data_IF_925253452757
#
_entry.id   IF_925253452757
#
_cell.length_a   1.000
_cell.length_b   1.000
_cell.length_c   1.000
_cell.angle_alpha   90.00
_cell.angle_beta   90.00
_cell.angle_gamma   90.00
#
_symmetry.space_group_name_H-M   'P 1'
#
loop_
_entity.id
_entity.type
_entity.pdbx_description
1 polymer ?
#
# COMPACT_ATOMS: atom_id res chain seq x y z
N UNK A 1 25.80 -4.63 1.09
CA UNK A 1 26.65 -5.03 -0.22
C UNK A 1 26.69 -3.53 -0.40
N UNK A 2 28.19 -3.33 -0.97
CA UNK A 2 28.44 -2.59 -2.20
C UNK A 2 28.11 -2.18 -3.03
N UNK A 3 27.82 -1.18 -3.85
CA UNK A 3 27.76 -0.36 -5.07
C UNK A 3 29.16 -0.53 -5.88
N UNK A 4 29.48 -0.13 -7.29
CA UNK A 4 30.51 -0.41 -7.86
C UNK A 4 31.33 1.15 -7.10
N UNK A 5 31.06 2.01 -6.30
CA UNK A 5 31.71 3.12 -5.56
C UNK A 5 32.07 2.78 -4.48
N UNK A 6 31.96 1.30 -3.88
CA UNK A 6 31.83 1.43 -2.22
C UNK A 6 30.58 1.84 -1.53
N UNK A 7 29.81 2.11 -1.74
CA UNK A 7 28.29 2.46 -0.87
C UNK A 7 27.40 1.80 -0.40
N UNK A 8 27.43 1.79 0.71
CA UNK A 8 26.15 0.27 1.89
C UNK A 8 24.90 0.93 1.15
N UNK A 9 24.38 -0.36 0.47
CA UNK A 9 22.94 0.00 0.16
C UNK A 9 21.70 -1.69 0.90
N UNK A 10 21.07 -1.30 0.87
CA UNK A 10 20.00 -2.30 1.21
C UNK A 10 18.70 -2.12 0.37
N UNK A 11 18.81 -3.83 -0.54
CA UNK A 11 17.54 -4.05 -1.45
C UNK A 11 15.90 -3.88 -0.76
N UNK A 12 15.17 -2.74 -1.71
CA UNK A 12 14.19 -2.43 -1.65
C UNK A 12 12.87 -3.92 -2.79
N UNK A 13 11.88 -3.68 -1.77
CA UNK A 13 10.90 -5.10 -2.31
C UNK A 13 9.44 -4.04 -2.15
N UNK A 14 8.75 -4.76 -3.07
CA UNK A 14 7.34 -4.32 -3.22
C UNK A 14 6.59 -5.03 -2.04
N UNK A 15 5.86 -3.52 -1.61
CA UNK A 15 4.67 -4.10 -0.32
C UNK A 15 3.70 -4.48 -0.89
N UNK A 16 3.61 -5.85 -0.61
CA UNK A 16 2.39 -6.80 -0.90
C UNK A 16 0.78 -6.94 -0.74
N UNK A 17 1.01 -6.40 0.57
CA UNK A 17 -0.59 -5.98 1.05
C UNK A 17 -1.08 -4.93 1.26
N UNK A 18 -0.55 -3.86 0.58
CA UNK A 18 -1.17 -2.11 -0.07
C UNK A 18 -2.55 -2.92 -0.70
N UNK A 19 -3.46 -1.90 -0.22
CA UNK A 19 -5.36 -2.53 -1.16
C UNK A 19 -5.49 -1.36 -1.48
N UNK A 20 -4.54 0.13 -0.98
CA UNK A 20 -5.45 1.21 -1.86
C UNK A 20 -3.95 2.21 -1.90
N UNK A 21 -4.38 3.76 -2.66
CA UNK A 21 -3.41 4.57 -3.14
C UNK A 21 -2.67 4.12 -4.54
N UNK A 22 -1.89 5.21 -5.05
CA UNK A 22 -1.68 5.18 -6.44
C UNK A 22 0.33 5.21 -6.49
N UNK A 23 0.54 5.28 -5.41
CA UNK A 23 2.07 5.53 -5.14
C UNK A 23 2.73 3.72 -4.71
N UNK A 24 3.61 3.28 -5.47
CA UNK A 24 3.86 1.70 -5.16
C UNK A 24 4.75 2.32 -3.08
N UNK A 25 4.69 1.25 -2.38
CA UNK A 25 5.14 1.06 -1.33
C UNK A 25 6.31 -0.32 -1.47
N UNK A 26 7.44 0.49 -0.68
CA UNK A 26 8.59 -0.78 -0.66
C UNK A 26 8.47 -1.02 0.68
N UNK A 27 8.92 -2.53 1.06
CA UNK A 27 9.99 -2.40 2.55
C UNK A 27 11.59 -1.94 2.30
N UNK A 28 11.80 -1.83 3.64
CA UNK A 28 13.01 -1.30 3.56
C UNK A 28 13.58 -2.90 4.49
N UNK A 29 12.95 -2.71 5.58
CA UNK A 29 13.03 -4.50 5.73
C UNK A 29 11.46 -5.04 6.35
N UNK A 30 11.47 -5.86 7.71
CA UNK A 30 10.56 -6.60 8.16
C UNK A 30 9.49 -5.65 8.95
N UNK A 31 10.05 -4.44 9.20
CA UNK A 31 9.27 -3.34 10.39
C UNK A 31 9.20 -1.92 9.42
N UNK A 32 9.77 -1.84 8.55
CA UNK A 32 9.88 -0.37 7.65
C UNK A 32 9.22 -0.85 6.73
N UNK A 33 8.27 0.20 5.66
CA UNK A 33 7.84 0.32 4.68
C UNK A 33 8.67 1.81 4.20
N UNK A 34 8.66 2.04 3.00
CA UNK A 34 9.21 3.66 2.26
C UNK A 34 8.17 3.45 1.34
N UNK A 35 7.84 4.83 0.86
CA UNK A 35 7.04 5.53 -0.15
C UNK A 35 7.54 7.17 -0.31
N UNK A 36 7.28 7.01 -1.80
CA UNK A 36 7.96 8.88 -2.25
C UNK A 36 7.28 9.86 -1.68
N UNK A 37 8.55 10.60 -1.20
CA UNK A 37 8.12 11.25 -0.41
C UNK A 37 7.16 12.66 -1.20
N UNK A 38 6.36 13.06 -0.47
CA UNK A 38 4.90 14.22 -1.18
C UNK A 38 5.53 15.63 0.25
N UNK A 39 5.66 16.56 -0.10
CA UNK A 39 6.14 17.47 0.36
C UNK A 39 4.92 17.78 1.78
N UNK A 40 3.79 17.79 1.20
CA UNK A 40 2.53 17.46 2.57
C UNK A 40 2.84 16.42 3.52
N UNK A 41 2.85 15.50 3.34
CA UNK A 41 2.79 14.23 3.87
C UNK A 41 3.87 14.50 4.87
N UNK A 42 5.14 15.11 4.39
CA UNK A 42 6.39 14.97 5.04
C UNK A 42 6.23 15.88 6.26
N UNK A 43 5.38 17.42 5.48
CA UNK A 43 5.38 18.60 6.70
C UNK A 43 4.49 17.96 7.93
N UNK A 44 3.38 17.08 6.99
CA UNK A 44 2.79 16.14 8.10
C UNK A 44 2.82 15.44 9.37
N UNK A 45 3.94 14.69 8.80
CA UNK A 45 4.78 13.89 9.91
C UNK A 45 5.78 14.28 10.39
N UNK A 46 6.25 15.84 10.42
CA UNK A 46 7.13 16.44 11.17
C UNK A 46 6.17 17.58 11.84
N UNK A 47 5.24 17.58 11.51
CA UNK A 47 4.22 18.72 12.90
C UNK A 47 3.24 17.90 12.94
N UNK A 48 3.18 16.58 13.21
CA UNK A 48 1.85 15.79 14.06
C UNK A 48 2.18 16.54 15.64
N UNK A 49 0.53 16.14 16.24
CA UNK A 49 0.46 16.84 17.98
C UNK A 49 0.70 15.37 18.26
N UNK A 50 1.40 15.41 19.55
CA UNK A 50 1.62 14.39 20.42
C UNK A 50 0.38 13.94 20.36
N UNK A 51 -0.44 14.12 20.58
CA UNK A 51 -2.38 13.50 20.68
C UNK A 51 -2.43 12.23 19.54
N UNK A 52 -1.81 13.39 18.35
CA UNK A 52 -2.50 12.50 17.30
C UNK A 52 -1.49 11.36 16.39
N UNK A 53 -0.29 11.57 17.65
CA UNK A 53 0.98 10.66 17.28
C UNK A 53 0.58 9.16 17.36
N UNK A 54 -0.26 8.40 18.06
CA UNK A 54 -0.73 7.17 18.31
C UNK A 54 -1.27 6.63 17.36
N UNK A 55 -1.93 7.54 16.72
CA UNK A 55 -2.97 7.35 15.55
C UNK A 55 -2.36 6.99 14.06
N UNK A 56 -1.35 7.43 14.25
CA UNK A 56 -0.61 7.38 12.95
C UNK A 56 0.31 6.66 12.77
N UNK A 57 1.11 5.96 11.48
CA UNK A 57 2.45 5.38 11.71
C UNK A 57 3.32 6.11 12.15
N UNK A 58 4.63 5.61 12.62
CA UNK A 58 5.79 5.93 13.08
C UNK A 58 7.01 6.54 12.16
N UNK A 59 7.03 7.55 12.25
CA UNK A 59 8.02 8.37 10.95
C UNK A 59 9.45 8.32 11.73
N UNK A 60 9.79 7.45 10.66
CA UNK A 60 11.44 7.01 10.95
C UNK A 60 12.41 7.67 10.06
N UNK A 61 12.51 8.69 9.22
CA UNK A 61 13.19 9.40 8.97
C UNK A 61 12.79 9.29 7.21
N UNK A 62 13.57 9.73 6.44
CA UNK A 62 14.02 9.85 4.94
C UNK A 62 15.19 8.84 4.56
N UNK A 63 15.03 8.34 3.17
CA UNK A 63 15.84 7.38 2.79
C UNK A 63 16.17 8.17 1.40
N UNK A 64 17.54 7.73 0.75
CA UNK A 64 17.25 8.17 -0.59
C UNK A 64 17.65 6.86 -1.71
N UNK A 65 16.61 6.63 -2.67
CA UNK A 65 16.27 5.39 -2.62
C UNK A 65 16.70 5.54 -4.49
N UNK A 66 17.82 4.48 -4.56
CA UNK A 66 18.47 4.61 -6.69
C UNK A 66 18.28 3.41 -6.83
N UNK A 67 18.29 2.95 -8.22
CA UNK A 67 18.30 1.96 -8.75
C UNK A 67 19.31 1.32 -9.23
N UNK A 68 19.90 0.28 -8.78
CA UNK A 68 21.10 -0.77 -9.20
C UNK A 68 20.82 -1.75 -9.74
N UNK A 69 21.65 -2.03 -11.26
CA UNK A 69 21.59 -2.85 -12.23
C UNK A 69 22.36 -4.52 -11.60
N UNK A 70 21.96 -5.69 -12.43
CA UNK A 70 22.91 -6.82 -11.72
C UNK A 70 22.11 -7.50 -12.73
N UNK A 71 23.25 -8.02 -13.87
CA UNK A 71 22.91 -8.56 -14.96
C UNK A 71 21.48 -8.43 -15.91
N UNK A 72 20.23 -8.83 -16.04
CA UNK A 72 19.20 -8.35 -17.02
C UNK A 72 18.59 -7.69 -16.26
N UNK A 73 18.42 -7.41 -14.84
CA UNK A 73 17.51 -7.31 -13.77
C UNK A 73 17.87 -5.51 -12.94
N UNK A 74 17.20 -4.75 -12.91
CA UNK A 74 17.18 -3.54 -11.78
C UNK A 74 16.61 -3.67 -11.02
N UNK A 75 17.08 -3.49 -10.10
CA UNK A 75 16.98 -3.36 -8.62
C UNK A 75 16.83 -1.78 -7.64
N UNK A 76 15.44 -1.68 -6.91
CA UNK A 76 15.86 -0.19 -6.61
C UNK A 76 16.40 -0.92 -5.27
N UNK A 77 17.25 0.26 -4.62
CA UNK A 77 18.18 0.38 -3.19
C UNK A 77 17.83 1.41 -2.22
N UNK A 78 17.92 1.32 -1.33
CA UNK A 78 17.80 2.63 -0.02
C UNK A 78 19.41 2.36 -0.41
N UNK A 79 20.19 4.09 -0.63
CA UNK A 79 21.04 4.63 0.39
C UNK A 79 21.80 4.69 1.28
N UNK A 80 22.87 3.95 2.09
CA UNK A 80 23.03 4.60 3.62
C UNK A 80 21.78 3.79 4.58
N UNK A 81 20.90 2.69 4.48
CA UNK A 81 20.08 2.03 5.22
C UNK A 81 21.72 1.22 6.20
N UNK A 82 20.88 1.04 7.38
CA UNK A 82 21.31 -0.13 8.07
C UNK A 82 20.70 -1.03 8.32
N UNK A 83 22.03 -2.15 7.77
CA UNK A 83 21.85 -3.58 7.67
C UNK A 83 20.95 -4.17 8.62
N UNK A 84 19.19 -4.19 8.36
CA UNK A 84 18.86 -5.22 9.79
C UNK A 84 19.40 -6.60 9.12
N UNK A 85 19.70 -7.09 10.50
CA UNK A 85 19.99 -8.79 10.86
C UNK A 85 19.23 -9.33 10.77
N UNK A 86 19.08 -9.65 9.69
CA UNK A 86 18.11 -11.36 9.40
C UNK A 86 18.11 -11.55 7.60
N UNK A 87 19.27 -12.38 7.46
CA UNK A 87 19.23 -13.00 6.44
C UNK A 87 17.85 -14.20 6.04
N UNK A 88 16.60 -13.45 5.69
CA UNK A 88 15.35 -14.79 5.79
C UNK A 88 14.42 -14.55 5.08
N UNK A 89 14.57 -13.30 4.45
CA UNK A 89 13.15 -13.02 2.77
C UNK A 89 13.63 -13.76 2.07
N UNK A 90 12.79 -14.60 1.55
CA UNK A 90 13.49 -14.76 -0.17
C UNK A 90 12.91 -13.71 -1.32
N UNK A 91 14.21 -13.65 -1.68
CA UNK A 91 14.41 -12.37 -2.37
C UNK A 91 13.35 -12.03 -3.50
N UNK A 92 12.55 -10.62 -3.58
CA UNK A 92 12.07 -10.01 -4.51
C UNK A 92 11.13 -10.53 -5.05
N UNK A 93 9.76 -10.59 -5.10
CA UNK A 93 8.34 -11.11 -5.75
C UNK A 93 8.42 -10.40 -7.00
N UNK A 94 8.92 -9.66 -7.25
CA UNK A 94 8.89 -8.28 -8.54
C UNK A 94 10.38 -8.13 -8.77
N UNK A 95 10.56 -8.78 -10.23
CA UNK A 95 11.84 -8.36 -10.55
C UNK A 95 11.45 -7.33 -11.95
N UNK A 96 12.28 -6.06 -11.95
CA UNK A 96 11.75 -5.69 -13.52
C UNK A 96 13.42 -5.86 -14.34
N UNK A 97 13.09 -5.98 -15.69
CA UNK A 97 13.80 -6.41 -16.29
C UNK A 97 14.78 -4.81 -16.92
N UNK A 98 15.96 -4.71 -17.48
CA UNK A 98 16.43 -3.92 -18.41
C UNK A 98 15.34 -3.50 -19.49
N UNK A 99 14.69 -4.37 -20.37
CA UNK A 99 14.15 -4.72 -21.32
C UNK A 99 12.47 -3.85 -21.09
N UNK A 100 12.45 -3.59 -19.29
CA UNK A 100 11.00 -2.92 -18.94
C UNK A 100 10.21 -3.63 -18.84
N UNK A 101 10.22 -5.51 -19.17
CA UNK A 101 9.71 -6.32 -18.62
C UNK A 101 9.59 -6.35 -17.62
N UNK A 102 8.41 -7.09 -16.61
CA UNK A 102 8.70 -7.81 -15.14
C UNK A 102 8.07 -9.16 -15.07
N UNK A 103 8.93 -9.83 -14.27
CA UNK A 103 9.06 -11.13 -13.04
C UNK A 103 8.65 -11.36 -11.89
N UNK A 104 6.94 -11.92 -11.81
CA UNK A 104 6.55 -12.05 -10.19
C UNK A 104 7.02 -13.30 -10.18
N UNK A 105 7.99 -13.65 -9.27
CA UNK A 105 8.19 -15.06 -8.01
C UNK A 105 6.85 -15.59 -7.17
N UNK A 106 6.92 -16.94 -7.36
CA UNK A 106 5.76 -17.66 -6.75
C UNK A 106 5.65 -17.54 -5.72
N UNK A 107 4.65 -17.22 -4.40
CA UNK A 107 3.80 -17.10 -3.43
C UNK A 107 3.41 -17.94 -2.60
N UNK A 108 3.84 -18.56 -1.22
CA UNK A 108 2.74 -19.28 -0.51
C UNK A 108 1.54 -18.56 -0.44
N UNK A 109 0.86 -17.19 -0.36
CA UNK A 109 -0.25 -16.07 -0.34
C UNK A 109 -0.74 -16.22 -1.43
N UNK A 110 -2.03 -16.95 -1.80
CA UNK A 110 -3.36 -16.89 -2.88
C UNK A 110 -4.35 -15.92 -2.61
N UNK A 111 -4.51 -15.19 -4.01
CA UNK A 111 -5.20 -14.21 -3.89
C UNK A 111 -6.32 -14.55 -4.81
N UNK A 112 -7.60 -13.77 -4.18
CA UNK A 112 -8.90 -14.51 -5.92
C UNK A 112 -9.08 -13.19 -6.37
N UNK A 113 -8.80 -13.38 -7.56
CA UNK A 113 -9.06 -12.57 -8.83
C UNK A 113 -10.90 -12.14 -9.05
N UNK A 114 -11.54 -11.27 -9.04
CA UNK A 114 -12.65 -11.05 -9.54
C UNK A 114 -12.77 -10.84 -11.18
N UNK A 115 -11.71 -10.48 -11.35
CA UNK A 115 -11.62 -9.98 -12.59
C UNK A 115 -11.11 -10.41 -14.04
N UNK A 116 -11.02 -12.00 -13.97
CA UNK A 116 -10.97 -12.72 -15.05
C UNK A 116 -12.59 -13.77 -15.38
N UNK A 117 -12.91 -12.63 -16.31
CA UNK A 117 -14.05 -13.52 -17.42
C UNK A 117 -14.52 -14.68 -17.08
N UNK A 118 -15.46 -14.99 -15.62
CA UNK A 118 -16.44 -16.51 -15.45
C UNK A 118 -15.22 -17.51 -15.60
N UNK A 119 -13.68 -16.89 -15.48
CA UNK A 119 -12.45 -17.91 -15.19
C UNK A 119 -12.24 -17.60 -13.31
N UNK A 120 -12.15 -18.72 -12.34
CA UNK A 120 -11.78 -18.85 -11.03
C UNK A 120 -9.99 -18.51 -11.16
N UNK A 121 -9.37 -17.75 -11.73
CA UNK A 121 -8.08 -17.29 -11.76
C UNK A 121 -7.61 -17.06 -10.57
N UNK A 122 -6.35 -17.65 -9.70
CA UNK A 122 -5.80 -17.87 -8.68
C UNK A 122 -4.48 -16.52 -8.91
N UNK A 123 -4.42 -15.58 -8.16
CA UNK A 123 -3.11 -15.36 -8.28
C UNK A 123 -1.95 -14.90 -6.80
N UNK A 124 -0.81 -15.14 -6.95
CA UNK A 124 0.17 -14.86 -5.77
C UNK A 124 0.12 -13.44 -5.42
N UNK A 125 -0.21 -12.72 -5.94
CA UNK A 125 -0.48 -11.12 -5.38
C UNK A 125 -1.80 -10.95 -5.77
N UNK A 126 -2.48 -9.59 -5.07
CA UNK A 126 -3.49 -8.48 -5.63
C UNK A 126 -3.02 -8.50 -6.85
N UNK A 127 -3.72 -8.26 -8.06
CA UNK A 127 -3.84 -8.16 -8.79
C UNK A 127 -3.78 -6.28 -9.24
N UNK A 128 -4.73 -5.69 -8.75
CA UNK A 128 -4.23 -4.09 -8.41
C UNK A 128 -2.84 -3.74 -8.23
N UNK A 129 -2.57 -4.03 -6.60
CA UNK A 129 -1.41 -4.21 -6.19
C UNK A 129 -0.24 -4.18 -7.40
N UNK A 130 0.05 -5.62 -7.75
CA UNK A 130 0.85 -5.51 -9.30
C UNK A 130 1.18 -4.60 -10.28
N UNK A 131 -0.18 -4.56 -10.80
CA UNK A 131 -0.34 -3.07 -11.66
C UNK A 131 0.15 -1.55 -11.18
N UNK A 132 -0.48 -1.45 -9.98
CA UNK A 132 0.33 -0.10 -9.00
C UNK A 132 1.89 -0.54 -9.15
N UNK A 133 2.90 -1.46 -8.46
CA UNK A 133 3.69 -1.81 -8.59
C UNK A 133 4.42 -1.69 -9.91
N UNK A 134 3.81 -2.60 -11.11
CA UNK A 134 4.48 -2.42 -12.49
C UNK A 134 4.47 -0.78 -12.99
N UNK A 135 3.56 -0.08 -13.05
CA UNK A 135 3.30 1.29 -13.62
C UNK A 135 4.31 2.16 -12.26
N UNK A 136 4.41 2.45 -11.32
CA UNK A 136 5.35 2.92 -10.66
C UNK A 136 6.56 2.96 -10.67
N UNK A 137 6.99 1.51 -10.74
CA UNK A 137 8.45 1.24 -10.78
C UNK A 137 9.34 1.68 -12.14
N UNK A 138 8.42 1.40 -13.46
CA UNK A 138 8.65 1.83 -14.77
C UNK A 138 9.16 3.31 -14.40
N UNK A 139 8.11 4.31 -13.56
CA UNK A 139 8.04 5.72 -13.69
C UNK A 139 9.24 6.08 -12.59
N UNK A 140 9.42 5.38 -11.82
CA UNK A 140 10.48 5.68 -11.17
C UNK A 140 12.02 5.71 -11.42
N UNK A 141 11.92 4.54 -12.19
CA UNK A 141 12.76 4.22 -12.73
C UNK A 141 13.48 5.21 -13.91
N UNK A 142 12.32 5.65 -14.58
CA UNK A 142 12.52 6.60 -15.30
C UNK A 142 13.42 7.58 -15.06
N UNK A 143 12.69 8.45 -14.08
CA UNK A 143 12.60 9.31 -13.07
C UNK A 143 14.32 9.49 -12.62
N UNK A 144 14.71 8.59 -11.80
CA UNK A 144 16.05 8.31 -11.37
C UNK A 144 17.25 8.44 -12.66
N UNK A 145 16.84 7.82 -13.69
CA UNK A 145 17.81 8.15 -14.72
C UNK A 145 17.72 9.47 -15.48
N UNK A 146 16.82 9.55 -15.83
CA UNK A 146 16.50 11.02 -16.29
C UNK A 146 17.39 12.67 -15.54
N UNK A 147 16.82 12.44 -14.11
CA UNK A 147 17.42 13.33 -13.54
C UNK A 147 18.92 12.77 -12.64
N UNK A 148 19.57 11.61 -13.13
CA UNK A 148 20.94 11.43 -12.35
C UNK A 148 20.89 11.39 -11.09
N UNK A 149 20.01 11.14 -10.04
CA UNK A 149 20.29 11.68 -8.64
C UNK A 149 18.74 10.16 -7.97
N UNK A 150 19.50 9.85 -6.84
CA UNK A 150 18.31 9.02 -5.92
C UNK A 150 17.14 9.84 -5.59
N UNK A 151 15.89 9.22 -5.57
CA UNK A 151 14.89 10.02 -4.85
C UNK A 151 14.69 9.75 -3.58
N UNK A 152 14.23 11.04 -2.65
CA UNK A 152 13.09 10.80 -1.70
C UNK A 152 12.02 9.86 -1.24
N UNK A 153 12.36 8.81 -0.27
CA UNK A 153 11.34 8.17 0.32
C UNK A 153 11.23 8.65 1.49
N UNK A 154 9.73 8.33 2.05
CA UNK A 154 9.26 7.97 3.73
C UNK A 154 9.61 7.19 4.25
N UNK A 155 10.51 6.87 5.50
CA UNK A 155 10.53 5.98 5.92
C UNK A 155 9.46 5.40 7.07
N UNK A 156 8.19 4.73 7.12
CA UNK A 156 7.24 4.57 7.91
C UNK A 156 7.27 2.89 8.86
N UNK A 157 6.76 2.99 10.09
CA UNK A 157 6.56 1.69 10.53
C UNK A 157 5.66 0.80 9.47
N UNK A 158 6.06 -0.68 9.43
CA UNK A 158 5.12 -1.67 9.14
C UNK A 158 4.38 -1.91 9.76
N UNK A 159 2.99 -1.49 10.30
CA UNK A 159 1.61 -1.50 10.82
C UNK A 159 1.18 -3.42 10.66
N UNK A 160 1.87 -4.02 9.41
CA UNK A 160 1.42 -5.25 9.31
C UNK A 160 2.71 -7.08 9.55
N UNK A 161 3.38 -5.95 10.28
CA UNK A 161 5.01 -7.28 10.15
C UNK A 161 5.02 -8.31 11.40
N UNK A 162 4.11 -7.97 12.03
CA UNK A 162 3.31 -8.75 13.44
C UNK A 162 2.14 -9.99 12.54
N UNK A 163 1.26 -9.74 11.43
CA UNK A 163 0.35 -10.55 10.89
C UNK A 163 1.04 -11.42 10.06
N UNK A 164 0.50 -12.62 9.95
CA UNK A 164 0.20 -13.50 9.24
C UNK A 164 0.00 -13.49 8.20
N UNK A 165 -0.98 -13.18 7.94
CA UNK A 165 -2.81 -12.81 7.50
C UNK A 165 -2.72 -12.06 7.64
N UNK A 166 -2.32 -10.55 7.26
CA UNK A 166 -2.96 -9.25 7.41
C UNK A 166 -4.24 -8.87 6.84
N UNK A 167 -5.29 -8.57 7.43
CA UNK A 167 -6.80 -7.99 6.78
C UNK A 167 -6.64 -6.57 6.65
N UNK A 168 -6.98 -5.99 5.59
CA UNK A 168 -6.67 -4.56 5.63
C UNK A 168 -7.48 -3.92 5.01
N UNK A 169 -8.23 -2.70 5.82
CA UNK A 169 -9.20 -1.94 5.06
C UNK A 169 -8.95 -0.20 4.94
N UNK A 170 -8.62 0.33 3.71
CA UNK A 170 -8.71 1.51 3.77
C UNK A 170 -10.00 2.39 2.87
N UNK A 171 -10.24 3.29 4.26
CA UNK A 171 -11.55 3.84 4.27
C UNK A 171 -10.94 5.57 4.04
N UNK A 172 -11.59 5.63 2.90
CA UNK A 172 -11.15 7.32 2.59
C UNK A 172 -11.99 8.11 2.91
N UNK A 173 -11.46 9.03 3.98
CA UNK A 173 -12.33 10.05 5.24
C UNK A 173 -12.81 11.32 4.51
N UNK A 174 -14.08 12.08 5.05
CA UNK A 174 -14.13 13.17 5.00
C UNK A 174 -14.97 14.00 3.75
N UNK A 175 -16.10 14.37 3.30
CA UNK A 175 -17.06 14.67 2.83
C UNK A 175 -16.39 15.94 1.70
N UNK A 176 -15.75 16.51 1.95
CA UNK A 176 -14.64 17.32 0.92
C UNK A 176 -13.16 16.84 0.67
N UNK A 177 -13.17 16.67 0.06
CA UNK A 177 -11.78 15.74 -0.86
C UNK A 177 -10.56 16.27 -1.85
N UNK A 178 -11.31 17.66 -1.90
CA UNK A 178 -10.61 18.44 -2.55
C UNK A 178 -9.45 19.65 -2.31
N UNK A 179 -8.66 20.00 -2.09
CA UNK A 179 -7.88 20.74 -1.42
C UNK A 179 -7.90 22.35 -2.18
N UNK A 180 -7.11 22.98 -1.62
CA UNK A 180 -7.56 24.02 -2.36
C UNK A 180 -6.95 24.83 -3.62
N UNK A 181 -5.54 24.14 -3.38
CA UNK A 181 -4.62 23.94 -4.35
C UNK A 181 -4.75 23.38 -5.63
N UNK A 182 -5.83 22.46 -5.44
CA UNK A 182 -6.24 21.57 -6.38
C UNK A 182 -6.58 22.37 -8.05
N UNK A 183 -5.87 21.80 -8.60
CA UNK A 183 -6.50 22.25 -10.45
C UNK A 183 -8.11 22.41 -10.48
N UNK A 184 -9.13 23.19 -11.37
CA UNK A 184 -10.38 22.86 -11.32
C UNK A 184 -10.65 21.22 -12.24
N UNK A 185 -10.09 21.03 -13.17
CA UNK A 185 -10.19 19.27 -13.43
C UNK A 185 -10.42 18.37 -11.84
N UNK A 186 -9.25 18.43 -11.20
CA UNK A 186 -8.89 17.92 -10.23
C UNK A 186 -10.25 17.92 -8.88
N UNK A 187 -10.25 19.20 -8.70
CA UNK A 187 -11.59 19.20 -7.72
C UNK A 187 -12.96 18.81 -8.21
N UNK A 188 -13.20 19.10 -9.71
CA UNK A 188 -14.48 18.50 -10.65
C UNK A 188 -14.38 17.02 -10.21
N UNK A 189 -13.12 16.32 -10.63
CA UNK A 189 -12.93 14.86 -10.49
C UNK A 189 -13.35 14.08 -9.29
N UNK A 190 -12.73 15.31 -8.17
CA UNK A 190 -13.00 14.59 -6.77
C UNK A 190 -14.69 14.94 -6.01
N UNK A 191 -15.11 16.23 -6.78
CA UNK A 191 -16.40 16.15 -5.99
C UNK A 191 -17.68 15.34 -6.84
N UNK A 192 -17.49 14.54 -8.12
CA UNK A 192 -17.87 13.89 -8.76
C UNK A 192 -18.15 12.81 -7.59
N UNK A 193 -16.59 12.43 -7.42
CA UNK A 193 -16.46 11.12 -6.69
C UNK A 193 -17.13 11.30 -5.21
N UNK A 194 -17.46 12.59 -4.64
CA UNK A 194 -18.10 12.50 -3.50
C UNK A 194 -19.59 12.41 -3.82
N UNK A 195 -20.32 13.04 -4.88
CA UNK A 195 -22.19 13.21 -5.21
C UNK A 195 -22.14 11.89 -5.43
N UNK A 196 -21.38 10.57 -6.20
CA UNK A 196 -21.48 9.27 -7.05
C UNK A 196 -21.04 8.08 -5.78
N UNK A 197 -21.00 8.09 -5.01
CA UNK A 197 -20.32 7.33 -3.49
C UNK A 197 -20.88 7.72 -2.56
N UNK A 198 -20.59 6.74 -1.19
CA UNK A 198 -21.19 6.72 -0.14
C UNK A 198 -20.56 7.94 0.94
N UNK A 199 -19.28 8.53 0.10
CA UNK A 199 -18.54 9.70 0.60
C UNK A 199 -19.80 11.16 0.77
N UNK A 200 -20.68 11.05 0.32
CA UNK A 200 -21.68 11.88 0.12
C UNK A 200 -22.81 11.81 0.84
N UNK A 201 -22.97 10.44 1.53
CA UNK A 201 -24.03 10.26 2.63
C UNK A 201 -23.45 10.26 3.98
N UNK A 202 -22.45 9.08 4.04
CA UNK A 202 -21.48 8.90 5.23
C UNK A 202 -20.59 9.37 5.43
N UNK A 203 -20.04 9.97 4.56
CA UNK A 203 -18.46 10.79 4.77
C UNK A 203 -17.27 10.05 4.95
N UNK A 204 -17.98 8.44 4.35
CA UNK A 204 -16.64 7.38 4.06
C UNK A 204 -16.93 6.57 2.90
N UNK A 205 -16.05 6.38 2.58
CA UNK A 205 -16.12 5.58 1.37
C UNK A 205 -14.68 4.08 1.62
N UNK A 206 -15.24 2.90 1.13
CA UNK A 206 -13.93 1.92 0.81
C UNK A 206 -12.91 2.57 -0.62
N UNK A 207 -11.43 2.35 0.02
CA UNK A 207 -10.77 2.68 -1.26
C UNK A 207 -9.77 0.97 -1.49
N UNK A 208 -10.38 0.42 -0.66
CA UNK A 208 -9.27 -0.97 -0.83
C UNK A 208 -9.74 -2.10 0.21
N UNK A 209 -9.55 -2.89 0.17
CA UNK A 209 -10.18 -4.28 0.96
C UNK A 209 -9.16 -5.31 0.70
N UNK A 210 -8.39 -5.80 1.64
CA UNK A 210 -8.07 -7.43 1.73
C UNK A 210 -8.42 -7.83 3.13
N UNK A 211 -9.14 -8.97 2.79
CA UNK A 211 -9.52 -10.45 3.88
C UNK A 211 -9.17 -11.40 3.79
N UNK A 212 -8.27 -11.86 4.86
CA UNK A 212 -8.20 -13.48 5.16
C UNK A 212 -9.15 -14.31 5.11
N UNK A 213 -9.63 -15.49 4.19
CA UNK A 213 -11.05 -16.13 4.36
C UNK A 213 -10.06 -17.39 4.65
N UNK A 214 -10.49 -18.04 5.98
CA UNK A 214 -9.85 -19.00 6.49
C UNK A 214 -10.57 -20.74 5.79
N UNK A 215 -11.82 -20.43 5.39
CA UNK A 215 -12.18 -21.54 4.79
C UNK A 215 -11.50 -21.84 3.14
N UNK A 216 -11.33 -20.93 2.51
CA UNK A 216 -10.66 -20.97 1.47
C UNK A 216 -9.54 -21.11 1.34
N UNK A 217 -8.56 -20.60 2.61
CA UNK A 217 -6.85 -20.62 2.58
C UNK A 217 -6.72 -18.85 2.00
N UNK A 218 -7.36 -18.36 1.02
CA UNK A 218 -7.15 -17.20 0.25
C UNK A 218 -7.54 -15.47 1.20
N UNK A 219 -6.83 -14.85 0.17
CA UNK A 219 -7.52 -13.30 0.24
C UNK A 219 -8.42 -13.05 -0.79
N UNK A 220 -10.14 -12.79 -0.10
CA UNK A 220 -10.62 -11.70 -0.76
C UNK A 220 -10.10 -10.38 -0.60
N UNK A 221 -10.03 -9.91 -2.31
CA UNK A 221 -9.87 -8.20 -2.48
C UNK A 221 -10.84 -7.55 -3.02
N UNK A 222 -10.95 -6.27 -2.47
CA UNK A 222 -11.75 -5.31 -3.38
C UNK A 222 -11.04 -3.78 -3.57
N UNK A 223 -11.05 -3.25 -4.54
CA UNK A 223 -10.72 -2.42 -5.21
C UNK A 223 -11.55 -0.90 -4.85
N UNK A 224 -11.03 -0.20 -5.32
CA UNK A 224 -11.62 1.21 -5.09
C UNK A 224 -13.25 1.44 -6.03
N UNK A 225 -12.73 0.56 -7.38
CA UNK A 225 -14.26 0.51 -8.38
C UNK A 225 -14.91 -0.13 -7.65
N UNK A 226 -15.06 -1.35 -6.65
CA UNK A 226 -16.10 -2.06 -6.13
C UNK A 226 -16.47 -0.67 -5.03
N UNK A 227 -15.39 -0.27 -4.21
CA UNK A 227 -16.06 0.97 -3.12
C UNK A 227 -16.54 2.20 -3.26
N UNK A 228 -16.38 2.54 -4.86
CA UNK A 228 -17.38 3.48 -5.47
C UNK A 228 -18.67 2.88 -5.54
N UNK A 229 -18.86 1.73 -6.10
CA UNK A 229 -20.50 1.18 -7.06
C UNK A 229 -20.92 0.88 -5.08
N UNK A 230 -20.71 1.19 -3.97
CA UNK A 230 -21.21 0.89 -2.84
C UNK A 230 -22.63 2.11 -2.89
N UNK A 231 -23.99 1.65 -2.33
CA UNK A 231 -24.46 2.34 -1.44
C UNK A 231 -24.37 1.85 0.31
N UNK A 232 -25.01 2.61 0.49
CA UNK A 232 -24.95 2.91 2.09
C UNK A 232 -25.47 1.49 2.52
N UNK A 233 -26.51 0.94 2.68
CA UNK A 233 -26.43 -0.24 2.61
C UNK A 233 -25.11 -1.60 2.51
N UNK A 234 -24.83 -1.47 0.91
CA UNK A 234 -23.66 -2.03 0.47
C UNK A 234 -22.37 -2.01 1.34
N UNK A 235 -22.19 -0.18 2.29
CA UNK A 235 -20.93 0.01 2.88
C UNK A 235 -20.91 -1.36 3.91
N UNK A 236 -22.18 -1.41 4.71
CA UNK A 236 -22.32 -2.01 6.03
C UNK A 236 -22.18 -3.30 6.14
N UNK A 237 -22.79 -3.99 4.17
CA UNK A 237 -22.43 -5.41 4.06
C UNK A 237 -20.67 -5.07 3.84
N UNK A 238 -20.05 -4.32 3.59
CA UNK A 238 -18.73 -4.73 2.94
C UNK A 238 -18.00 -4.22 4.74
N UNK A 239 -18.35 -4.15 5.56
CA UNK A 239 -17.76 -3.53 6.75
C UNK A 239 -18.72 -5.49 7.42
N UNK A 240 -19.03 -5.81 7.35
CA UNK A 240 -19.61 -7.04 7.96
C UNK A 240 -18.81 -8.22 7.00
N UNK A 241 -18.26 -7.70 5.60
CA UNK A 241 -17.23 -8.56 5.12
C UNK A 241 -16.05 -8.33 5.70
N UNK A 242 -15.81 -7.31 5.80
CA UNK A 242 -14.31 -7.26 6.67
C UNK A 242 -13.88 -7.90 7.96
N UNK A 243 -15.17 -7.88 8.46
CA UNK A 243 -14.95 -8.51 9.66
C UNK A 243 -15.26 -10.11 10.08
N UNK A 244 -15.40 -10.35 8.80
CA UNK A 244 -15.76 -12.05 8.85
C UNK A 244 -14.76 -12.79 8.35
N UNK A 245 -13.88 -13.92 8.71
CA UNK A 245 -12.86 -14.35 8.31
C UNK A 245 -12.96 -16.20 7.42
N UNK A 246 -14.57 -16.07 7.19
CA UNK A 246 -14.71 -17.15 6.05
C UNK A 246 -15.58 -18.56 7.34
N UNK A 247 -15.59 -18.60 8.20
CA UNK A 247 -15.93 -19.19 9.12
C UNK A 247 -16.85 -18.22 10.34
N UNK A 248 -16.64 -17.29 11.15
CA UNK A 248 -17.16 -16.53 11.36
C UNK A 248 -17.47 -15.01 11.93
N UNK A 249 -18.04 -14.15 12.00
CA UNK A 249 -17.55 -12.80 12.22
C UNK A 249 -17.00 -12.59 13.31
N UNK A 250 -15.68 -11.99 13.70
CA UNK A 250 -15.12 -11.17 14.10
C UNK A 250 -15.35 -9.99 15.28
N UNK A 251 -16.85 -10.15 16.12
CA UNK A 251 -17.30 -9.71 17.10
C UNK A 251 -16.22 -9.02 17.83
N UNK A 252 -15.41 -9.32 18.50
CA UNK A 252 -13.90 -9.41 19.52
C UNK A 252 -13.31 -8.03 19.14
N UNK A 253 -13.67 -7.71 17.72
CA UNK A 253 -12.97 -6.35 17.10
C UNK A 253 -13.63 -5.36 17.19
N UNK A 254 -15.09 -5.20 17.41
CA UNK A 254 -16.02 -3.98 17.75
C UNK A 254 -15.30 -3.03 18.62
N UNK A 255 -15.23 -3.66 19.46
CA UNK A 255 -15.04 -2.87 20.50
C UNK A 255 -13.38 -2.15 21.01
N UNK A 256 -12.42 -3.06 20.76
CA UNK A 256 -11.06 -2.27 20.11
C UNK A 256 -11.30 -1.29 18.98
N UNK A 257 -12.03 -1.22 18.24
CA UNK A 257 -12.36 -0.26 16.67
C UNK A 257 -12.86 0.84 16.76
N UNK A 258 -14.08 0.64 17.69
CA UNK A 258 -14.67 1.57 18.40
C UNK A 258 -14.30 2.65 19.34
N UNK A 259 -13.19 1.55 20.37
CA UNK A 259 -12.39 2.66 21.22
C UNK A 259 -11.42 3.36 20.16
N UNK A 260 -10.59 3.04 19.39
CA UNK A 260 -9.61 3.56 18.61
C UNK A 260 -10.30 4.93 17.96
N UNK A 261 -11.92 4.75 17.23
CA UNK A 261 -12.21 5.74 17.02
C UNK A 261 -12.36 7.09 17.50
N UNK A 262 -12.93 6.45 18.96
CA UNK A 262 -13.44 7.31 19.87
C UNK A 262 -12.08 8.84 20.60
N UNK A 263 -10.82 7.99 19.77
CA UNK A 263 -9.61 8.60 21.04
C UNK A 263 -9.37 8.16 22.01
N UNK A 264 -9.69 6.67 22.41
CA UNK A 264 -9.45 5.93 23.83
C UNK A 264 -8.01 4.73 22.86
N UNK A 265 -7.23 4.95 23.20
CA UNK A 265 -5.94 4.12 22.74
C UNK A 265 -5.61 3.60 24.23
#
# INVERSE_FOLDING_TARGET
MEDNHGNKFVYLQPYIHQVGGHSSMLCLDENRVCKPVVERELLFYRSIPDELKPYAPNFLGIVEVDVVFDGEYMYLVALNGEESVKKNSQIGRLRLRRSGSFEVLPTKCQFEDEISNGKNGTTDMNPWVLKCHRDHLVALVKAIHASKKPQNFLVLENLTCALRFPCILDLKMGTRQYDERDSLAKRQSKMFKVVNTTTGKLGLRVAGMQVYQVTTGRFLCRNKLYGRALTPAGFSIAMRQFLHDGVRLRIELLSPFIRKLEGKI
#
